data_IF_080365199651
#
_entry.id   IF_080365199651
#
_cell.length_a   1.000
_cell.length_b   1.000
_cell.length_c   1.000
_cell.angle_alpha   90.00
_cell.angle_beta   90.00
_cell.angle_gamma   90.00
#
_symmetry.space_group_name_H-M   'P 1'
#
loop_
_entity.id
_entity.type
_entity.pdbx_description
1 polymer ?
#
# COMPACT_ATOMS: atom_id res chain seq x y z
N UNK A 1 -11.14 -3.61 -18.89
CA UNK A 1 -10.88 -4.17 -17.83
C UNK A 1 -11.01 -3.55 -16.56
N UNK A 2 -12.37 -4.66 -15.80
CA UNK A 2 -13.09 -4.02 -14.60
C UNK A 2 -11.82 -4.08 -13.59
N UNK A 3 -12.35 -3.27 -12.31
CA UNK A 3 -11.21 -3.39 -11.07
C UNK A 3 -11.28 -4.81 -10.62
N UNK A 4 -12.16 -5.48 -10.28
CA UNK A 4 -12.48 -7.00 -10.07
C UNK A 4 -11.13 -7.75 -11.21
N UNK A 5 -11.39 -7.76 -12.13
CA UNK A 5 -10.50 -8.38 -13.32
C UNK A 5 -8.45 -8.30 -13.41
N UNK A 6 -8.25 -6.44 -12.98
CA UNK A 6 -7.35 -6.07 -12.55
C UNK A 6 -7.05 -7.03 -11.28
N UNK A 7 -7.55 -7.08 -10.13
CA UNK A 7 -7.18 -7.95 -9.35
C UNK A 7 -6.94 -9.19 -9.14
N UNK A 8 -7.49 -10.09 -10.48
CA UNK A 8 -7.20 -11.33 -10.34
C UNK A 8 -5.84 -11.61 -10.36
N UNK A 9 -4.88 -12.50 -9.61
CA UNK A 9 -3.96 -12.88 -9.86
C UNK A 9 -3.20 -13.61 -11.02
N UNK A 10 -3.88 -13.91 -11.66
CA UNK A 10 -4.09 -14.57 -13.32
C UNK A 10 -3.44 -13.44 -14.24
N UNK A 11 -3.78 -11.61 -13.74
CA UNK A 11 -3.15 -11.21 -14.07
C UNK A 11 -1.68 -10.30 -13.80
N UNK A 12 -1.51 -10.80 -12.78
CA UNK A 12 -0.33 -10.74 -12.08
C UNK A 12 1.33 -11.28 -12.50
N UNK A 13 1.80 -10.98 -13.19
CA UNK A 13 2.77 -11.67 -13.84
C UNK A 13 4.52 -11.65 -13.26
N UNK A 14 4.96 -12.99 -12.40
CA UNK A 14 6.80 -12.81 -11.82
C UNK A 14 7.53 -12.38 -12.79
N UNK A 15 8.37 -11.34 -12.79
CA UNK A 15 9.52 -11.08 -13.74
C UNK A 15 10.52 -12.43 -13.62
N UNK A 16 10.67 -12.40 -11.99
CA UNK A 16 11.98 -12.95 -11.83
C UNK A 16 11.82 -12.41 -9.65
N UNK A 17 13.10 -13.39 -9.62
CA UNK A 17 13.30 -12.81 -8.01
C UNK A 17 14.48 -12.23 -7.86
N UNK A 18 14.82 -11.09 -6.59
CA UNK A 18 16.11 -10.60 -7.04
C UNK A 18 16.93 -11.33 -5.77
N UNK A 19 18.08 -12.20 -5.58
CA UNK A 19 18.18 -12.55 -4.31
C UNK A 19 18.63 -11.89 -2.97
N UNK A 20 18.82 -12.19 -1.91
CA UNK A 20 19.79 -11.85 -0.97
C UNK A 20 21.33 -10.87 -1.28
N UNK A 21 21.40 -9.96 -1.61
CA UNK A 21 22.74 -9.61 -2.40
C UNK A 21 23.04 -9.06 -3.34
N UNK A 22 21.86 -9.50 -4.09
CA UNK A 22 21.83 -8.96 -5.53
C UNK A 22 21.74 -7.85 -6.22
N UNK A 23 21.76 -7.41 -7.00
CA UNK A 23 21.38 -5.61 -7.71
C UNK A 23 20.26 -6.02 -8.15
N UNK A 24 19.21 -4.75 -7.92
CA UNK A 24 17.83 -5.02 -8.68
C UNK A 24 18.23 -4.16 -10.16
N UNK A 25 18.89 -3.06 -9.97
CA UNK A 25 19.58 -2.86 -11.80
C UNK A 25 20.12 -3.57 -12.56
N UNK A 26 21.00 -4.27 -11.92
CA UNK A 26 21.64 -5.30 -12.93
C UNK A 26 20.62 -6.53 -13.65
N UNK A 27 19.65 -6.93 -12.21
CA UNK A 27 18.66 -7.87 -12.72
C UNK A 27 17.73 -7.13 -13.81
N UNK A 28 16.74 -6.15 -13.43
CA UNK A 28 15.50 -5.57 -14.05
C UNK A 28 16.21 -5.00 -15.38
N UNK A 29 17.61 -4.68 -15.47
CA UNK A 29 18.55 -4.04 -17.16
C UNK A 29 17.62 -4.91 -18.37
N UNK A 30 17.53 -6.03 -18.52
CA UNK A 30 17.22 -6.51 -19.66
C UNK A 30 15.74 -6.62 -20.02
N UNK A 31 14.80 -6.46 -19.32
CA UNK A 31 13.67 -5.56 -19.21
C UNK A 31 13.29 -4.52 -19.12
N UNK A 32 14.47 -3.52 -18.89
CA UNK A 32 14.33 -1.95 -19.16
C UNK A 32 14.27 -1.88 -20.87
N UNK A 33 15.64 -2.62 -21.60
CA UNK A 33 15.71 -2.44 -22.44
C UNK A 33 15.04 -2.66 -23.87
N UNK A 34 13.58 -3.83 -23.39
CA UNK A 34 13.14 -4.08 -24.21
C UNK A 34 11.69 -3.41 -24.20
N UNK A 35 11.41 -2.76 -22.96
CA UNK A 35 10.34 -1.41 -22.91
C UNK A 35 10.80 -0.55 -23.50
N UNK A 36 12.14 0.33 -23.63
CA UNK A 36 13.00 1.52 -24.58
C UNK A 36 12.09 1.13 -25.89
N UNK A 37 12.41 -0.40 -26.48
CA UNK A 37 11.68 -0.71 -27.81
C UNK A 37 10.36 -0.51 -28.00
N UNK A 38 9.78 -0.62 -27.10
CA UNK A 38 7.94 -0.33 -27.21
C UNK A 38 7.57 0.87 -27.15
N UNK A 39 8.45 1.51 -26.02
CA UNK A 39 8.56 3.29 -26.45
C UNK A 39 8.51 3.65 -27.26
N UNK A 40 9.68 3.14 -28.47
CA UNK A 40 9.35 3.34 -29.84
C UNK A 40 8.48 3.37 -30.56
N UNK A 41 7.54 2.39 -30.10
CA UNK A 41 6.91 1.10 -31.24
C UNK A 41 7.68 0.26 -31.79
N UNK A 42 6.90 -0.96 -31.65
CA UNK A 42 7.43 -1.96 -32.89
C UNK A 42 5.87 -2.69 -33.29
N UNK A 43 6.27 -3.25 -34.58
CA UNK A 43 5.13 -3.73 -34.75
C UNK A 43 4.86 -5.42 -34.88
N UNK A 44 4.26 -6.00 -34.60
CA UNK A 44 3.67 -7.01 -34.14
C UNK A 44 2.21 -7.83 -34.68
N UNK A 45 2.95 -9.38 -35.17
CA UNK A 45 1.33 -9.64 -35.77
C UNK A 45 0.74 -10.55 -34.88
N UNK A 46 -0.71 -9.89 -34.66
CA UNK A 46 -1.17 -10.39 -33.71
C UNK A 46 -2.47 -11.37 -34.19
N UNK A 47 -2.90 -12.33 -34.18
CA UNK A 47 -3.98 -12.80 -34.94
C UNK A 47 -4.04 -12.88 -36.39
N UNK A 48 -2.71 -12.39 -36.94
CA UNK A 48 -3.14 -12.74 -38.49
C UNK A 48 -3.14 -10.89 -38.71
N UNK A 49 -2.71 -10.31 -37.89
CA UNK A 49 -3.54 -8.56 -38.15
C UNK A 49 -1.72 -7.88 -37.67
N UNK A 50 -1.18 -6.58 -38.57
CA UNK A 50 -0.37 -5.79 -38.05
C UNK A 50 -0.32 -5.01 -37.31
N UNK A 51 -0.18 -4.79 -35.91
CA UNK A 51 -0.37 -4.05 -35.19
C UNK A 51 0.89 -3.04 -34.54
N UNK A 52 0.58 -1.75 -34.48
CA UNK A 52 2.11 -1.11 -34.05
C UNK A 52 1.35 -1.28 -32.60
N UNK A 53 2.72 -1.43 -31.75
CA UNK A 53 2.66 -1.71 -30.41
C UNK A 53 3.18 -0.71 -29.30
N UNK A 54 3.10 0.44 -28.93
CA UNK A 54 3.76 0.70 -28.42
C UNK A 54 2.91 0.83 -26.79
N UNK A 55 4.31 0.79 -25.81
CA UNK A 55 3.99 0.78 -24.34
C UNK A 55 4.91 1.45 -23.39
N UNK A 56 4.90 1.67 -22.36
CA UNK A 56 5.71 2.22 -21.69
C UNK A 56 5.69 2.35 -20.00
N UNK A 57 6.43 2.38 -19.41
CA UNK A 57 5.95 2.22 -18.17
C UNK A 57 4.59 3.06 -17.10
N UNK A 58 3.56 2.43 -16.93
CA UNK A 58 2.79 3.12 -16.79
C UNK A 58 2.89 3.36 -15.13
N UNK A 59 3.45 2.70 -14.04
CA UNK A 59 3.53 2.87 -12.44
C UNK A 59 4.49 1.97 -11.76
N UNK A 60 4.76 2.75 -10.84
CA UNK A 60 5.70 1.51 -9.96
C UNK A 60 5.19 1.93 -8.66
N UNK A 61 5.19 0.59 -7.95
CA UNK A 61 4.30 -0.01 -6.27
C UNK A 61 6.12 -0.07 -6.09
N UNK A 62 6.38 0.17 -4.68
CA UNK A 62 7.61 0.26 -3.97
C UNK A 62 6.72 0.77 -2.64
N UNK A 63 7.48 -0.38 -1.39
CA UNK A 63 7.69 0.10 0.00
C UNK A 63 8.20 1.55 -0.15
N UNK A 64 8.45 1.94 1.33
CA UNK A 64 8.88 3.73 1.40
C UNK A 64 10.18 3.48 1.15
N UNK A 65 11.25 2.84 1.85
CA UNK A 65 12.34 3.18 1.07
C UNK A 65 12.77 2.65 -0.33
N UNK A 66 12.29 1.63 -0.93
CA UNK A 66 12.95 1.16 -2.48
C UNK A 66 11.99 2.73 -3.65
N UNK A 67 10.70 2.82 -3.46
CA UNK A 67 9.75 3.85 -4.12
C UNK A 67 10.60 4.71 -3.59
N UNK A 68 11.50 5.38 -2.44
CA UNK A 68 12.27 6.57 -2.64
C UNK A 68 13.77 6.28 -3.14
N UNK A 69 13.91 5.25 -3.91
CA UNK A 69 15.15 4.71 -4.41
C UNK A 69 15.23 4.96 -5.19
N UNK A 70 13.74 4.48 -5.97
CA UNK A 70 13.83 4.89 -7.70
C UNK A 70 13.03 5.79 -8.00
N UNK A 71 12.56 6.51 -7.27
CA UNK A 71 12.22 8.17 -7.56
C UNK A 71 13.48 9.11 -7.20
N UNK A 72 14.92 8.38 -6.93
CA UNK A 72 15.95 9.56 -7.05
C UNK A 72 15.88 9.88 -5.79
N UNK A 73 14.91 10.20 -4.89
CA UNK A 73 15.32 10.43 -3.62
C UNK A 73 15.57 9.99 -2.12
N UNK A 74 16.23 10.36 -1.45
CA UNK A 74 17.12 10.29 -0.32
C UNK A 74 15.86 9.92 0.59
N UNK A 75 15.68 8.84 1.85
CA UNK A 75 14.67 8.24 2.44
C UNK A 75 14.19 8.84 3.32
N UNK A 76 13.40 8.61 3.99
CA UNK A 76 12.20 9.70 4.91
C UNK A 76 13.14 9.98 5.82
N UNK A 77 14.13 10.12 6.31
CA UNK A 77 14.76 9.93 7.59
C UNK A 77 15.65 11.60 6.75
N UNK A 78 15.52 11.63 5.61
CA UNK A 78 16.27 12.87 5.06
C UNK A 78 15.67 14.42 5.61
N UNK A 79 16.31 15.44 5.32
CA UNK A 79 15.92 16.87 5.15
C UNK A 79 14.76 16.82 4.47
N UNK A 80 14.75 17.02 3.42
CA UNK A 80 13.61 16.66 1.83
C UNK A 80 13.51 15.62 1.36
N UNK A 81 13.09 14.21 2.12
CA UNK A 81 12.93 12.73 2.31
C UNK A 81 11.94 12.39 1.76
N UNK A 82 10.61 13.38 1.46
CA UNK A 82 9.31 13.07 0.74
C UNK A 82 10.08 13.05 -0.83
N UNK A 83 9.30 12.15 -1.54
CA UNK A 83 9.33 11.53 -2.95
C UNK A 83 8.16 12.62 -3.90
N UNK A 84 7.44 13.02 -2.92
CA UNK A 84 6.62 13.75 -3.98
C UNK A 84 6.48 15.39 -3.89
N UNK A 85 7.58 15.69 -2.89
CA UNK A 85 7.31 17.16 -2.55
C UNK A 85 8.69 17.63 -1.96
N UNK A 86 9.52 18.98 -2.07
CA UNK A 86 10.41 19.34 -1.33
C UNK A 86 9.93 19.92 0.19
N UNK A 87 8.73 19.36 1.07
CA UNK A 87 8.85 19.70 2.34
C UNK A 87 9.93 19.52 3.12
N UNK A 88 10.05 20.12 4.39
CA UNK A 88 11.23 19.81 5.02
C UNK A 88 10.76 18.94 6.44
N UNK A 89 11.75 18.57 7.07
CA UNK A 89 11.68 17.50 7.88
C UNK A 89 10.29 18.27 8.75
N UNK A 90 11.04 19.24 9.13
CA UNK A 90 9.86 19.84 10.41
C UNK A 90 8.83 20.85 10.23
N UNK A 91 8.49 20.62 8.57
CA UNK A 91 7.31 21.24 7.80
C UNK A 91 6.15 20.05 7.73
N UNK A 92 6.76 18.56 7.61
CA UNK A 92 5.95 17.84 6.97
C UNK A 92 4.08 17.78 7.45
N UNK A 93 3.90 18.34 8.53
CA UNK A 93 2.46 18.54 9.05
C UNK A 93 2.06 19.57 9.51
N UNK A 94 2.48 20.90 8.75
CA UNK A 94 2.10 22.50 8.66
C UNK A 94 0.76 22.43 8.05
N UNK A 95 0.26 22.80 8.83
CA UNK A 95 -1.30 23.56 7.82
C UNK A 95 -0.65 24.42 6.71
N UNK A 96 -0.02 24.76 6.44
CA UNK A 96 0.49 26.27 5.84
C UNK A 96 1.25 25.70 4.22
N UNK A 97 0.72 23.96 4.05
CA UNK A 97 1.95 23.27 3.53
C UNK A 97 1.05 23.60 1.97
N UNK A 98 1.31 24.43 0.89
CA UNK A 98 1.19 24.36 -0.29
C UNK A 98 1.74 23.59 -1.36
N UNK A 99 1.20 21.97 -0.79
CA UNK A 99 1.85 20.84 -1.91
C UNK A 99 1.87 21.10 -2.93
N UNK A 100 1.19 21.87 -3.68
CA UNK A 100 1.11 21.98 -5.44
C UNK A 100 2.65 22.66 -5.99
N UNK A 101 3.14 23.96 -4.99
CA UNK A 101 3.94 25.08 -4.94
C UNK A 101 5.58 23.77 -4.44
N UNK A 102 5.33 23.24 -3.87
CA UNK A 102 6.67 22.61 -3.25
C UNK A 102 6.50 20.86 -3.79
N UNK A 103 5.70 20.89 -4.89
CA UNK A 103 6.15 19.52 -5.37
C UNK A 103 6.98 19.34 -6.08
N UNK A 104 7.48 17.60 -6.21
CA UNK A 104 8.46 17.51 -7.16
C UNK A 104 8.09 17.30 -8.93
N UNK A 105 8.68 18.45 -9.42
CA UNK A 105 8.77 17.51 -10.46
C UNK A 105 9.61 17.07 -11.55
N UNK A 106 9.83 15.88 -12.46
CA UNK A 106 10.79 15.48 -12.99
C UNK A 106 11.77 16.48 -13.68
N UNK A 107 11.68 17.42 -14.82
CA UNK A 107 11.92 18.12 -15.27
C UNK A 107 13.26 18.97 -13.83
N UNK A 108 12.43 19.37 -12.97
CA UNK A 108 13.30 20.36 -11.70
C UNK A 108 14.58 19.72 -11.15
N UNK A 109 13.94 18.02 -11.02
CA UNK A 109 14.50 16.92 -10.68
C UNK A 109 16.53 16.78 -11.62
N UNK A 110 16.15 16.73 -12.74
CA UNK A 110 17.13 16.48 -13.67
C UNK A 110 17.82 17.71 -13.70
N UNK A 111 17.20 19.00 -13.41
CA UNK A 111 18.17 20.11 -13.72
C UNK A 111 18.79 19.95 -12.50
N UNK A 112 18.37 19.66 -11.26
CA UNK A 112 19.06 19.50 -10.20
C UNK A 112 20.36 18.58 -9.95
N UNK A 113 20.13 17.30 -11.13
CA UNK A 113 20.83 16.43 -11.43
C UNK A 113 22.39 16.91 -12.41
N UNK A 114 21.82 17.83 -13.51
CA UNK A 114 23.12 18.59 -14.06
C UNK A 114 23.39 19.59 -13.17
N UNK A 115 23.14 19.78 -11.87
CA UNK A 115 23.58 21.17 -11.23
C UNK A 115 24.42 20.36 -10.34
N UNK A 116 24.09 18.75 -10.18
CA UNK A 116 25.23 18.31 -8.70
C UNK A 116 26.47 17.50 -10.02
N UNK A 117 26.02 16.81 -11.17
CA UNK A 117 27.37 16.90 -12.26
C UNK A 117 28.24 17.59 -12.17
N UNK A 118 28.04 19.09 -12.33
CA UNK A 118 29.22 20.05 -12.28
C UNK A 118 29.91 20.40 -10.68
N UNK A 119 29.56 19.46 -9.89
CA UNK A 119 29.73 19.72 -8.42
C UNK A 119 31.43 18.82 -8.73
N UNK A 120 32.54 19.31 -8.45
CA UNK A 120 33.98 18.52 -8.52
C UNK A 120 34.50 17.68 -6.60
N UNK A 121 33.55 18.39 -6.12
CA UNK A 121 34.15 17.71 -4.53
C UNK A 121 33.24 17.13 -3.98
N UNK A 122 33.33 15.85 -3.63
CA UNK A 122 32.59 14.68 -2.90
C UNK A 122 32.00 15.29 -1.69
N UNK A 123 32.54 16.49 -0.97
CA UNK A 123 32.07 17.03 0.29
C UNK A 123 30.98 17.88 0.20
N UNK A 124 31.30 18.82 -1.50
CA UNK A 124 30.13 19.66 -1.93
C UNK A 124 29.20 19.09 -2.57
N UNK A 125 29.23 17.78 -3.17
CA UNK A 125 27.67 16.96 -3.90
C UNK A 125 27.34 16.54 -2.03
N UNK A 126 27.75 16.13 -1.40
CA UNK A 126 27.26 15.64 -0.23
C UNK A 126 26.07 16.85 0.52
N UNK A 127 26.99 17.88 -0.09
CA UNK A 127 25.75 19.38 1.05
C UNK A 127 24.85 19.32 -0.02
N UNK A 128 25.33 19.17 -0.92
CA UNK A 128 24.18 19.42 -2.44
C UNK A 128 22.98 18.29 -2.43
N UNK A 129 23.48 17.33 -2.17
CA UNK A 129 22.07 16.26 -2.10
C UNK A 129 21.61 15.78 -0.90
N UNK A 130 22.32 16.77 0.18
CA UNK A 130 21.57 16.60 1.74
C UNK A 130 20.22 17.63 1.62
N UNK A 131 20.58 19.02 0.76
CA UNK A 131 19.54 20.46 0.81
C UNK A 131 18.82 19.89 -0.37
N UNK A 132 19.09 19.38 -1.41
CA UNK A 132 17.65 18.85 -1.77
C UNK A 132 16.75 17.29 -1.59
N UNK A 133 17.61 17.15 -0.87
CA UNK A 133 16.92 15.11 -0.31
C UNK A 133 17.04 14.36 -1.81
N UNK A 134 18.19 14.45 -2.42
CA UNK A 134 18.75 13.41 -3.99
C UNK A 134 19.45 12.42 -4.03
N UNK A 135 19.10 11.22 -4.04
CA UNK A 135 20.14 10.60 -4.28
C UNK A 135 21.42 11.02 -4.97
N UNK A 136 22.64 10.13 -5.03
CA UNK A 136 23.93 10.59 -5.95
C UNK A 136 24.20 9.56 -7.09
N UNK A 137 23.00 8.46 -6.95
CA UNK A 137 22.90 7.39 -8.11
C UNK A 137 21.01 7.88 -8.66
N UNK A 138 21.40 7.97 -9.41
CA UNK A 138 19.84 7.84 -10.92
C UNK A 138 19.15 6.29 -10.65
N UNK A 139 18.35 6.15 -10.55
CA UNK A 139 17.80 4.91 -10.86
C UNK A 139 17.35 4.31 -12.17
N UNK A 140 17.68 3.23 -12.24
CA UNK A 140 17.56 2.84 -13.99
C UNK A 140 16.63 2.82 -14.67
N UNK A 141 15.39 2.65 -13.95
CA UNK A 141 13.76 3.38 -14.35
C UNK A 141 13.97 4.95 -15.20
N UNK A 142 14.94 5.76 -15.08
CA UNK A 142 15.38 6.90 -15.53
C UNK A 142 15.50 6.64 -17.25
N UNK A 143 16.17 5.56 -17.78
CA UNK A 143 16.38 5.12 -19.00
C UNK A 143 15.17 5.32 -19.64
N UNK A 144 14.03 4.93 -19.22
CA UNK A 144 12.83 5.06 -19.87
C UNK A 144 12.11 6.31 -19.42
N UNK A 145 10.64 6.64 -20.38
CA UNK A 145 10.28 7.81 -20.91
C UNK A 145 9.41 8.05 -19.69
N UNK A 146 9.46 8.55 -18.53
CA UNK A 146 8.54 8.50 -17.19
C UNK A 146 8.54 10.19 -16.62
N UNK A 147 7.38 10.02 -15.93
CA UNK A 147 7.72 11.15 -14.67
C UNK A 147 7.54 10.15 -13.59
N UNK A 148 9.44 10.78 -12.44
CA UNK A 148 9.34 9.93 -11.61
C UNK A 148 8.65 10.02 -10.34
N UNK A 149 8.31 11.34 -10.11
CA UNK A 149 7.47 11.74 -9.28
C UNK A 149 5.99 11.29 -9.22
N UNK A 150 5.72 11.34 -10.49
CA UNK A 150 4.09 10.71 -10.62
C UNK A 150 3.71 9.38 -11.06
N UNK A 151 4.54 8.46 -11.11
CA UNK A 151 4.99 7.10 -11.77
C UNK A 151 5.25 6.72 -10.50
N UNK A 152 6.12 7.00 -9.42
CA UNK A 152 6.17 6.14 -7.93
C UNK A 152 5.75 6.93 -6.93
N UNK A 153 4.38 6.52 -7.26
CA UNK A 153 3.54 6.53 -6.28
C UNK A 153 3.79 6.58 -4.36
N UNK A 154 3.27 7.12 -3.77
CA UNK A 154 3.29 6.41 -2.51
C UNK A 154 2.63 5.23 -2.06
N UNK A 155 2.65 4.38 -1.39
CA UNK A 155 1.93 3.17 -1.34
C UNK A 155 0.64 3.38 0.16
N UNK A 156 -0.30 3.56 -0.51
CA UNK A 156 -1.62 3.79 0.17
C UNK A 156 -1.94 2.62 1.07
N UNK A 157 -1.84 1.72 0.72
CA UNK A 157 -1.82 0.17 1.67
C UNK A 157 -0.87 0.58 2.95
N UNK A 158 0.62 0.51 2.51
CA UNK A 158 1.47 0.89 3.83
C UNK A 158 1.34 2.49 4.50
N UNK A 159 0.79 3.16 4.04
CA UNK A 159 0.37 4.48 4.49
C UNK A 159 -0.70 4.20 5.63
N UNK A 160 -1.71 3.43 5.68
CA UNK A 160 -2.94 3.81 5.86
C UNK A 160 -2.60 2.58 7.27
N UNK A 161 -2.16 1.81 6.84
CA UNK A 161 -2.20 0.48 8.14
C UNK A 161 -0.95 1.13 8.57
N UNK A 162 0.10 1.72 8.54
CA UNK A 162 0.95 2.30 9.54
C UNK A 162 0.66 3.45 10.19
N UNK A 163 -0.42 4.11 9.95
CA UNK A 163 -0.71 5.55 10.44
C UNK A 163 -1.63 4.35 11.64
N UNK A 164 -2.01 3.57 11.48
CA UNK A 164 -3.58 2.59 12.24
C UNK A 164 -2.48 2.13 13.08
N UNK A 165 -1.85 1.84 13.15
CA UNK A 165 -0.29 0.51 13.72
C UNK A 165 0.27 1.93 15.15
N UNK A 166 0.59 2.79 14.58
CA UNK A 166 0.89 3.92 15.04
C UNK A 166 -0.41 4.34 16.26
N UNK A 167 -1.52 4.57 15.73
CA UNK A 167 -2.76 4.87 16.17
C UNK A 167 -3.23 4.03 17.84
N UNK A 168 -2.88 2.93 17.45
CA UNK A 168 -3.21 1.66 17.89
C UNK A 168 -2.33 1.67 19.29
N UNK A 169 -0.99 1.74 19.31
CA UNK A 169 -0.05 1.90 20.00
C UNK A 169 -0.55 3.11 20.81
N UNK A 170 -0.76 4.47 20.71
CA UNK A 170 -1.18 5.23 21.29
C UNK A 170 -2.01 4.90 22.50
N UNK A 171 -3.49 4.44 21.46
CA UNK A 171 -4.09 4.46 22.07
C UNK A 171 -4.25 3.68 22.89
N UNK A 172 -3.71 2.59 22.88
CA UNK A 172 -3.47 1.59 24.19
C UNK A 172 -2.64 1.63 25.37
N UNK A 173 -1.60 2.81 25.31
CA UNK A 173 -0.88 3.06 26.08
C UNK A 173 -1.47 4.46 26.81
N UNK A 174 -2.28 5.31 26.32
CA UNK A 174 -3.21 6.28 27.00
C UNK A 174 -3.89 5.88 27.85
N UNK A 175 -4.41 4.37 28.13
CA UNK A 175 -5.43 3.68 29.25
C UNK A 175 -4.22 3.41 30.30
N UNK A 176 -5.25 3.77 31.47
CA UNK A 176 -5.03 3.39 32.93
C UNK A 176 -4.89 1.82 33.15
N UNK A 177 -4.83 1.20 34.01
CA UNK A 177 -4.91 -0.20 34.51
C UNK A 177 -6.47 -0.58 34.46
N UNK A 178 -6.72 0.14 34.79
CA UNK A 178 -8.78 0.18 34.82
C UNK A 178 -9.23 0.04 33.60
N UNK A 179 -8.93 1.27 32.54
CA UNK A 179 -9.24 1.33 31.10
C UNK A 179 -8.72 0.19 30.58
N UNK A 180 -7.42 -0.49 30.98
CA UNK A 180 -7.40 -1.89 29.88
C UNK A 180 -8.40 -2.20 30.14
N UNK A 181 -8.65 -3.19 31.77
CA UNK A 181 -9.38 -3.42 31.80
C UNK A 181 -11.18 -3.47 31.54
N UNK A 182 -11.34 -2.81 30.95
CA UNK A 182 -12.43 -2.00 30.33
C UNK A 182 -12.49 -2.15 29.36
N UNK A 183 -11.37 -1.78 28.61
CA UNK A 183 -11.26 -2.44 26.93
C UNK A 183 -11.25 -3.96 26.70
N UNK A 184 -10.55 -4.64 27.58
CA UNK A 184 -10.62 -6.09 27.58
C UNK A 184 -12.08 -6.73 27.51
N UNK A 185 -12.80 -6.40 28.59
CA UNK A 185 -13.98 -6.15 28.53
C UNK A 185 -15.12 -5.74 27.32
N UNK A 186 -14.67 -4.39 26.69
CA UNK A 186 -15.22 -4.79 25.93
C UNK A 186 -14.89 -5.20 24.55
N UNK A 187 -13.87 -5.51 24.19
CA UNK A 187 -13.24 -6.33 23.06
C UNK A 187 -13.76 -7.34 23.55
N UNK A 188 -14.30 -8.19 24.23
CA UNK A 188 -14.74 -9.96 24.41
C UNK A 188 -16.14 -9.63 24.13
N UNK A 189 -16.77 -8.67 24.36
CA UNK A 189 -18.28 -8.52 24.48
C UNK A 189 -18.91 -7.80 22.97
N UNK A 190 -17.65 -7.37 22.10
CA UNK A 190 -17.82 -7.03 21.25
C UNK A 190 -18.26 -8.36 19.79
N UNK A 191 -19.53 -8.12 19.27
CA UNK A 191 -19.90 -8.68 17.81
C UNK A 191 -19.21 -8.34 17.09
N UNK A 192 -18.61 -9.48 16.49
CA UNK A 192 -17.97 -9.01 15.35
C UNK A 192 -18.58 -9.26 13.68
N UNK A 193 -18.47 -8.83 12.68
CA UNK A 193 -19.23 -9.46 11.62
C UNK A 193 -19.31 -10.81 11.50
N UNK A 194 -20.01 -11.88 10.95
CA UNK A 194 -19.58 -13.10 10.78
C UNK A 194 -18.42 -13.88 10.74
N UNK A 195 -17.95 -13.44 9.36
CA UNK A 195 -16.73 -13.88 8.70
C UNK A 195 -15.78 -13.39 8.72
N UNK A 196 -15.49 -12.44 10.04
CA UNK A 196 -14.94 -12.04 10.19
C UNK A 196 -13.85 -13.01 11.80
N UNK A 197 -12.73 -13.68 11.88
CA UNK A 197 -11.32 -13.92 12.78
C UNK A 197 -11.81 -13.22 13.55
N UNK A 198 -11.82 -13.60 14.83
CA UNK A 198 -11.90 -12.85 16.08
C UNK A 198 -10.16 -12.23 16.00
N UNK A 199 -9.69 -11.32 16.24
CA UNK A 199 -8.12 -10.74 16.03
C UNK A 199 -7.91 -10.92 17.84
N UNK A 200 -6.81 -11.49 18.01
CA UNK A 200 -6.43 -11.14 19.77
C UNK A 200 -6.39 -10.07 19.96
N UNK A 201 -6.45 -9.76 21.59
CA UNK A 201 -6.20 -8.75 21.96
C UNK A 201 -5.62 -7.75 22.00
N UNK A 202 -5.90 -6.32 21.23
CA UNK A 202 -4.94 -5.27 21.22
C UNK A 202 -4.22 -5.02 22.53
N UNK A 203 -4.70 -5.22 23.57
CA UNK A 203 -3.60 -4.17 25.10
C UNK A 203 -2.43 -5.28 25.06
N UNK A 204 -2.36 -6.62 24.65
CA UNK A 204 -1.10 -7.45 25.09
C UNK A 204 -0.45 -7.91 23.49
N UNK A 205 -0.93 -7.72 22.28
CA UNK A 205 -0.38 -8.00 20.91
C UNK A 205 -0.77 -7.17 20.16
N UNK A 206 -0.57 -6.03 19.71
CA UNK A 206 -0.58 -4.64 19.15
C UNK A 206 0.75 -5.03 18.08
N UNK A 207 1.65 -5.29 18.87
CA UNK A 207 3.14 -5.51 18.26
C UNK A 207 3.08 -6.78 17.16
N UNK A 208 2.31 -7.37 17.22
CA UNK A 208 2.30 -8.66 16.15
C UNK A 208 1.03 -8.27 15.11
N UNK A 209 0.34 -7.67 14.93
CA UNK A 209 -0.78 -7.65 14.13
C UNK A 209 0.03 -6.58 13.14
N UNK A 210 -0.34 -7.11 11.59
CA UNK A 210 0.16 -7.07 10.22
C UNK A 210 -1.04 -6.29 10.12
N UNK A 211 -0.21 -5.54 8.60
CA UNK A 211 -1.19 -4.35 8.21
C UNK A 211 -2.36 -4.61 7.59
N UNK A 212 -2.78 -6.15 7.41
CA UNK A 212 -4.09 -6.16 7.63
C UNK A 212 -4.98 -6.38 8.62
N UNK A 213 -4.13 -6.87 9.94
CA UNK A 213 -5.02 -7.26 10.62
C UNK A 213 -5.48 -5.49 11.63
N UNK A 214 -4.40 -4.46 11.35
CA UNK A 214 -4.43 -3.13 11.28
C UNK A 214 -5.45 -2.43 10.72
N UNK A 215 -5.51 -2.64 9.46
CA UNK A 215 -7.18 -2.14 8.66
C UNK A 215 -8.25 -2.99 8.87
N UNK A 216 -8.48 -3.89 9.42
CA UNK A 216 -9.25 -4.60 9.87
C UNK A 216 -10.14 -4.07 11.24
N UNK A 217 -8.88 -3.64 12.50
CA UNK A 217 -9.53 -3.27 13.12
C UNK A 217 -9.49 -1.77 13.43
N UNK A 218 -9.26 -0.65 12.28
CA UNK A 218 -9.84 0.76 12.29
C UNK A 218 -10.93 0.62 12.08
N UNK A 219 -11.87 -0.25 11.70
CA UNK A 219 -13.01 -0.16 11.36
C UNK A 219 -13.61 -1.09 12.47
N UNK A 220 -13.29 -1.26 13.70
CA UNK A 220 -13.85 -2.21 15.07
C UNK A 220 -13.78 -0.85 16.01
N UNK A 221 -12.53 -0.79 16.18
CA UNK A 221 -12.17 0.27 17.47
C UNK A 221 -12.88 1.61 17.58
N UNK A 222 -13.30 2.32 16.96
CA UNK A 222 -14.44 3.08 17.07
C UNK A 222 -15.11 3.04 17.66
N UNK A 223 -16.20 1.74 17.78
CA UNK A 223 -17.55 1.60 18.20
C UNK A 223 -16.98 0.87 19.54
N UNK A 224 -16.06 -0.07 19.63
CA UNK A 224 -15.45 -0.79 20.89
C UNK A 224 -14.81 0.45 21.77
N UNK A 225 -14.21 1.67 21.33
CA UNK A 225 -13.54 2.29 22.39
C UNK A 225 -15.03 3.25 23.02
N UNK A 226 -15.91 3.53 21.47
CA UNK A 226 -17.35 4.29 22.29
C UNK A 226 -17.79 4.16 23.37
N UNK A 227 -17.78 2.17 23.78
CA UNK A 227 -18.48 1.52 24.69
C UNK A 227 -18.15 1.94 26.24
N UNK A 228 -16.68 1.68 26.33
CA UNK A 228 -16.22 2.29 27.41
C UNK A 228 -15.67 3.15 28.17
N UNK A 229 -14.76 4.24 27.20
CA UNK A 229 -13.99 4.66 27.43
C UNK A 229 -14.89 6.33 27.80
N UNK A 230 -14.12 6.45 29.37
CA UNK A 230 -14.22 7.99 30.11
C UNK A 230 -12.59 8.23 30.55
N UNK A 231 -12.99 9.61 31.18
CA UNK A 231 -12.29 10.18 31.25
C UNK A 231 -10.92 9.69 32.63
N UNK A 232 -11.82 8.98 33.60
CA UNK A 232 -10.99 8.02 34.74
C UNK A 232 -10.45 6.68 33.96
N UNK A 233 -10.54 6.31 32.81
CA UNK A 233 -9.98 4.83 31.91
C UNK A 233 -8.42 5.33 31.41
N UNK A 234 -8.14 6.92 31.62
CA UNK A 234 -7.14 7.24 30.43
C UNK A 234 -6.25 7.71 31.94
N UNK A 235 -4.82 7.79 31.52
CA UNK A 235 -3.67 8.05 32.40
C UNK A 235 -3.93 9.47 32.69
N UNK A 236 -3.78 10.23 33.91
CA UNK A 236 -3.86 11.39 34.20
C UNK A 236 -2.42 12.75 33.00
N UNK A 237 -1.88 11.54 33.08
CA UNK A 237 -0.45 12.51 32.18
C UNK A 237 -0.90 12.85 31.03
N UNK A 238 -1.40 11.55 30.21
CA UNK A 238 -2.17 11.28 28.84
C UNK A 238 -2.71 12.74 28.83
N UNK A 239 -4.46 12.18 29.69
CA UNK A 239 -5.33 13.17 29.61
C UNK A 239 -4.92 14.97 29.41
N UNK A 240 -4.07 15.37 30.56
CA UNK A 240 -3.62 16.74 30.52
C UNK A 240 -2.70 17.32 28.96
N UNK A 241 -1.96 16.15 28.51
CA UNK A 241 -1.28 16.27 27.43
C UNK A 241 -2.16 16.31 26.15
N UNK A 242 -3.42 16.09 26.00
CA UNK A 242 -4.44 16.24 25.29
C UNK A 242 -5.36 17.74 25.44
N UNK A 243 -5.43 17.37 26.60
CA UNK A 243 -6.21 18.73 27.18
C UNK A 243 -5.32 20.07 26.43
N UNK A 244 -4.01 20.07 27.16
CA UNK A 244 -3.45 21.09 27.07
C UNK A 244 -3.01 21.49 24.97
N UNK A 245 -2.77 19.99 24.50
CA UNK A 245 -2.48 19.85 23.10
C UNK A 245 -4.08 20.69 22.21
N UNK A 246 -4.90 20.40 22.75
CA UNK A 246 -6.02 20.72 21.78
C UNK A 246 -7.12 21.73 22.39
N UNK A 247 -6.08 22.44 23.39
CA UNK A 247 -6.90 23.64 24.25
C UNK A 247 -8.12 23.00 24.99
N UNK A 248 -8.37 22.25 25.40
CA UNK A 248 -9.65 21.48 26.27
C UNK A 248 -9.60 21.67 27.26
N UNK A 249 -10.46 22.29 28.05
CA UNK A 249 -10.66 22.20 29.96
C UNK A 249 -11.13 21.16 30.73
N UNK A 250 -12.72 20.24 29.37
CA UNK A 250 -13.02 19.42 30.18
C UNK A 250 -12.72 18.22 29.57
N UNK A 251 -12.16 17.21 31.03
CA UNK A 251 -11.58 15.45 30.94
C UNK A 251 -13.04 15.31 29.54
N UNK A 252 -14.03 15.36 30.06
CA UNK A 252 -14.95 14.33 28.91
C UNK A 252 -14.68 14.61 27.49
N UNK A 253 -14.60 16.04 27.74
CA UNK A 253 -14.65 16.55 25.95
C UNK A 253 -12.86 16.00 25.35
N UNK A 254 -11.73 15.83 25.99
CA UNK A 254 -10.64 15.56 25.74
C UNK A 254 -10.66 13.88 25.31
N UNK A 255 -11.49 13.38 26.05
CA UNK A 255 -11.55 12.02 26.30
C UNK A 255 -12.84 11.31 24.94
N UNK A 256 -13.60 12.33 24.27
CA UNK A 256 -14.10 12.42 23.43
C UNK A 256 -13.32 12.82 22.01
N UNK A 257 -12.37 13.06 22.03
CA UNK A 257 -11.09 13.57 21.08
C UNK A 257 -10.90 12.29 20.65
N UNK A 258 -10.81 11.30 21.60
CA UNK A 258 -10.37 9.86 21.41
C UNK A 258 -11.19 9.16 20.21
N UNK A 259 -12.33 9.24 20.69
CA UNK A 259 -13.37 8.46 19.70
C UNK A 259 -13.39 9.34 18.29
N UNK A 260 -13.04 10.47 18.16
CA UNK A 260 -13.02 11.29 17.26
C UNK A 260 -11.99 11.26 16.37
N UNK A 261 -10.61 10.85 16.54
CA UNK A 261 -9.85 10.76 15.86
C UNK A 261 -9.75 9.14 15.16
N UNK A 262 -10.46 7.81 15.72
CA UNK A 262 -11.05 6.88 15.19
C UNK A 262 -11.60 6.79 14.22
N UNK A 263 -12.45 7.80 14.46
CA UNK A 263 -13.83 7.70 13.76
C UNK A 263 -12.96 8.52 12.35
N UNK A 264 -12.57 9.51 12.28
CA UNK A 264 -12.21 10.55 11.59
C UNK A 264 -10.83 9.37 10.47
N UNK A 265 -10.24 8.86 10.71
CA UNK A 265 -9.18 7.70 10.20
C UNK A 265 -10.15 6.74 9.58
N UNK A 266 -11.16 6.29 9.91
CA UNK A 266 -12.55 4.99 9.76
C UNK A 266 -12.98 5.94 8.18
N UNK A 267 -13.41 7.29 8.33
CA UNK A 267 -13.84 8.27 7.53
C UNK A 267 -12.97 8.13 5.95
N UNK A 268 -12.28 8.70 6.71
CA UNK A 268 -10.68 8.77 5.33
C UNK A 268 -10.37 7.45 4.78
N UNK A 269 -10.43 6.48 5.23
CA UNK A 269 -9.87 5.30 4.86
C UNK A 269 -11.36 4.68 3.90
N UNK A 270 -12.38 4.69 4.31
CA UNK A 270 -14.01 4.46 3.42
C UNK A 270 -13.30 5.10 2.33
N UNK A 271 -12.65 6.17 2.27
CA UNK A 271 -13.04 6.69 1.07
C UNK A 271 -11.39 6.56 0.22
N UNK A 272 -10.58 6.30 0.86
CA UNK A 272 -9.57 5.70 0.37
C UNK A 272 -9.50 4.33 -0.56
N UNK A 273 -10.07 3.38 0.32
CA UNK A 273 -10.70 2.28 -0.70
C UNK A 273 -11.73 2.40 -1.52
N UNK A 274 -12.39 3.06 -1.55
CA UNK A 274 -13.43 3.32 -2.94
C UNK A 274 -13.00 3.09 -4.14
N UNK A 275 -14.54 2.02 -4.59
CA UNK A 275 -13.55 1.51 -5.86
C UNK A 275 -13.61 2.18 -7.07
N UNK A 276 -14.67 3.32 -6.52
CA UNK A 276 -14.87 4.73 -8.00
C UNK A 276 -15.22 5.88 -7.33
N UNK A 277 -14.92 6.63 -7.97
CA UNK A 277 -14.78 7.90 -7.92
C UNK A 277 -15.64 9.11 -8.55
N UNK A 278 -15.99 9.80 -8.32
CA UNK A 278 -16.76 10.80 -9.19
C UNK A 278 -16.25 12.23 -8.56
N UNK A 279 -16.90 13.00 -9.07
CA UNK A 279 -16.09 14.30 -8.95
C UNK A 279 -16.19 15.22 -7.34
N UNK A 280 -17.69 14.74 -6.70
CA UNK A 280 -17.64 14.91 -4.85
C UNK A 280 -16.50 14.37 -4.35
N UNK A 281 -16.09 13.00 -4.91
CA UNK A 281 -15.66 12.02 -3.90
C UNK A 281 -14.06 12.86 -3.59
N UNK A 282 -14.09 13.25 -4.90
CA UNK A 282 -12.14 13.99 -5.00
C UNK A 282 -11.97 15.02 -4.21
N UNK A 283 -13.11 15.75 -3.59
CA UNK A 283 -13.53 16.97 -3.44
C UNK A 283 -13.59 16.13 -1.81
N UNK A 284 -14.14 14.94 -1.15
CA UNK A 284 -14.67 14.72 -0.09
C UNK A 284 -13.49 13.66 0.64
N UNK A 285 -12.52 13.12 0.13
CA UNK A 285 -11.07 12.78 -0.03
C UNK A 285 -10.46 13.76 0.33
N UNK A 286 -10.06 15.31 -0.27
CA UNK A 286 -9.33 16.13 -0.32
C UNK A 286 -9.79 16.86 1.08
N UNK A 287 -10.96 16.71 1.72
CA UNK A 287 -11.53 17.12 3.19
C UNK A 287 -10.97 16.20 4.01
N UNK A 288 -11.43 14.61 3.90
CA UNK A 288 -11.06 14.02 4.97
C UNK A 288 -9.26 13.91 5.19
N UNK A 289 -8.46 14.00 3.95
CA UNK A 289 -7.16 13.59 3.93
C UNK A 289 -6.97 15.39 4.99
N UNK A 290 -7.15 16.06 4.43
CA UNK A 290 -7.13 17.34 5.44
C UNK A 290 -7.42 17.05 7.06
N UNK A 291 -8.56 16.96 6.99
CA UNK A 291 -9.07 16.59 8.72
C UNK A 291 -8.28 15.84 9.29
N UNK A 292 -8.05 14.44 8.86
CA UNK A 292 -7.25 13.25 9.95
C UNK A 292 -5.75 14.42 9.63
N UNK A 293 -5.14 14.95 8.92
CA UNK A 293 -3.85 15.68 9.21
C UNK A 293 -3.96 16.13 10.68
N UNK A 294 -4.83 17.39 10.65
CA UNK A 294 -5.42 18.09 11.49
C UNK A 294 -5.52 17.89 12.95
N UNK A 295 -6.17 16.67 12.85
CA UNK A 295 -6.53 16.28 14.44
C UNK A 295 -5.77 14.97 14.45
N UNK A 296 -4.70 14.68 13.89
CA UNK A 296 -3.52 13.46 14.35
C UNK A 296 -2.77 14.49 14.97
N UNK A 297 -2.34 15.53 14.25
CA UNK A 297 -0.67 16.29 14.49
C UNK A 297 -0.82 17.12 15.59
N UNK A 298 -2.46 17.85 15.57
CA UNK A 298 -2.82 18.74 16.72
C UNK A 298 -2.86 17.79 18.01
N UNK A 299 -3.77 16.50 17.93
CA UNK A 299 -3.87 16.11 19.27
C UNK A 299 -2.42 15.10 19.79
N UNK A 300 -2.00 14.04 19.00
CA UNK A 300 -0.66 13.43 19.24
C UNK A 300 0.83 14.09 18.77
N UNK A 301 1.82 13.95 19.20
CA UNK A 301 2.98 14.51 19.42
C UNK A 301 3.80 13.43 18.49
N UNK A 302 2.96 12.66 18.16
CA UNK A 302 3.69 10.85 17.51
C UNK A 302 3.08 11.29 16.32
N UNK A 303 2.28 11.88 15.67
CA UNK A 303 1.83 12.62 14.79
C UNK A 303 2.71 13.60 13.70
N UNK A 304 2.95 14.53 14.82
CA UNK A 304 4.11 15.84 14.26
C UNK A 304 4.73 15.43 13.37
N UNK A 305 5.00 16.15 12.50
CA UNK A 305 6.00 15.97 11.06
C UNK A 305 5.98 14.29 10.69
N UNK A 306 5.19 13.37 10.79
CA UNK A 306 5.05 12.11 10.58
C UNK A 306 5.14 12.07 8.90
N UNK A 307 6.27 11.41 8.69
CA UNK A 307 6.69 11.02 6.91
C UNK A 307 4.79 10.43 6.46
N UNK A 308 4.56 9.78 6.98
CA UNK A 308 3.23 8.90 6.18
C UNK A 308 2.30 9.67 6.45
N UNK A 309 2.25 10.65 7.56
CA UNK A 309 1.15 11.55 7.60
C UNK A 309 1.18 12.74 6.12
N UNK A 310 2.47 12.74 6.41
CA UNK A 310 2.59 14.00 4.72
C UNK A 310 1.89 13.38 3.88
N UNK A 311 2.63 12.06 3.52
CA UNK A 311 2.66 11.46 2.38
C UNK A 311 1.28 11.37 2.36
N UNK A 312 0.16 11.40 2.73
CA UNK A 312 -1.71 11.66 2.57
C UNK A 312 -1.77 12.46 1.57
N UNK A 313 -0.94 13.51 1.99
CA UNK A 313 -1.55 14.80 0.91
C UNK A 313 -1.37 14.54 -0.63
N UNK A 314 -0.47 13.80 -0.99
CA UNK A 314 -0.34 13.26 -2.26
C UNK A 314 -1.36 12.38 -2.75
N UNK A 315 -1.91 11.51 -1.79
CA UNK A 315 -2.96 10.53 -2.48
C UNK A 315 -4.33 11.34 -2.99
N UNK A 316 -4.84 12.55 -3.19
CA UNK A 316 -5.63 13.41 -3.88
C UNK A 316 -4.80 13.30 -5.59
N UNK A 317 -3.92 13.96 -5.74
CA UNK A 317 -3.21 13.67 -6.89
C UNK A 317 -3.15 11.94 -7.44
N UNK A 318 -2.60 11.53 -7.24
CA UNK A 318 -2.30 9.86 -7.25
C UNK A 318 -4.28 9.26 -7.44
N UNK A 319 -4.80 9.73 -6.80
CA UNK A 319 -6.03 9.25 -6.74
C UNK A 319 -6.67 9.93 -8.57
N UNK A 320 -6.59 11.11 -8.59
CA UNK A 320 -6.44 11.65 -9.97
C UNK A 320 -5.97 11.62 -11.35
N UNK A 321 -4.71 11.07 -10.85
CA UNK A 321 -4.20 10.28 -11.74
C UNK A 321 -4.40 9.16 -12.43
N UNK A 322 -4.69 7.78 -11.42
CA UNK A 322 -4.82 7.03 -11.48
C UNK A 322 -6.08 6.31 -11.29
N UNK A 323 -7.24 7.33 -11.76
CA UNK A 323 -8.88 7.13 -11.49
C UNK A 323 -9.37 7.22 -9.86
N UNK A 324 -8.28 5.84 -9.45
CA UNK A 324 -8.89 5.96 -7.66
C UNK A 324 -7.86 5.14 -7.34
N UNK A 325 -7.43 5.36 -5.37
CA UNK A 325 -6.80 5.26 -4.92
C UNK A 325 -6.10 3.69 -5.11
N UNK A 326 -7.42 2.84 -4.98
CA UNK A 326 -6.75 1.46 -5.00
C UNK A 326 -6.43 0.56 -6.53
N UNK A 327 -6.45 1.24 -7.42
CA UNK A 327 -5.99 1.37 -8.98
C UNK A 327 -3.82 1.01 -8.45
N UNK A 328 -3.84 2.07 -7.55
CA UNK A 328 -2.66 1.92 -7.42
C UNK A 328 -2.09 1.10 -6.05
N UNK A 329 -2.75 0.55 -5.56
CA UNK A 329 -2.63 -0.41 -3.66
C UNK A 329 -1.87 -1.64 -4.43
N UNK A 330 -1.06 -1.89 -3.46
CA UNK A 330 -0.18 -3.15 -3.69
C UNK A 330 -0.78 -4.25 -3.13
N UNK A 331 -2.45 -4.46 -2.39
CA UNK A 331 -2.84 -5.45 -2.02
C UNK A 331 -2.56 -7.03 -2.72
N UNK A 332 -2.49 -6.72 -3.51
CA UNK A 332 -2.31 -8.14 -4.55
C UNK A 332 -0.93 -8.27 -4.38
N UNK A 333 0.10 -7.85 -4.73
CA UNK A 333 1.47 -7.89 -4.24
C UNK A 333 1.66 -8.59 -3.10
N UNK A 334 1.16 -8.10 -1.91
CA UNK A 334 1.22 -8.56 -0.55
C UNK A 334 0.67 -10.01 -0.76
N UNK A 335 -0.59 -9.98 -1.54
CA UNK A 335 -1.13 -11.62 -1.51
C UNK A 335 0.10 -12.68 -2.03
N UNK A 336 0.67 -12.42 -3.12
CA UNK A 336 1.36 -13.01 -4.17
C UNK A 336 2.74 -12.97 -2.92
N UNK A 337 3.56 -12.13 -2.48
CA UNK A 337 4.09 -12.18 -1.53
C UNK A 337 3.84 -13.11 -0.62
N UNK A 338 2.89 -13.39 -0.01
CA UNK A 338 2.63 -14.12 1.48
C UNK A 338 2.50 -15.67 0.32
N UNK A 339 2.03 -15.74 -0.77
CA UNK A 339 2.19 -17.42 -1.23
C UNK A 339 3.89 -17.87 -1.77
N UNK A 340 3.97 -16.56 -1.78
CA UNK A 340 5.68 -17.39 -2.26
C UNK A 340 6.69 -17.64 -0.44
N UNK A 341 6.10 -16.83 0.10
CA UNK A 341 6.93 -16.94 1.80
C UNK A 341 6.47 -18.17 2.27
N UNK A 342 4.94 -18.82 1.94
CA UNK A 342 4.10 -19.83 2.33
C UNK A 342 5.47 -21.00 1.87
N UNK A 343 5.42 -21.36 0.37
CA UNK A 343 6.27 -22.31 -0.20
C UNK A 343 7.53 -22.35 0.78
N UNK A 344 8.84 -20.81 1.00
CA UNK A 344 10.13 -21.05 1.33
C UNK A 344 10.50 -22.25 2.34
N UNK A 345 9.34 -22.15 3.47
CA UNK A 345 9.82 -23.38 4.12
C UNK A 345 9.42 -24.71 3.43
N UNK A 346 9.06 -25.17 2.30
CA UNK A 346 9.13 -26.40 1.21
C UNK A 346 10.09 -26.51 0.40
N UNK A 347 10.70 -25.65 0.18
CA UNK A 347 11.97 -25.66 -0.76
C UNK A 347 13.27 -26.32 -0.05
N UNK A 348 14.02 -26.78 -0.91
CA UNK A 348 15.32 -27.38 -0.44
C UNK A 348 16.32 -26.45 0.06
N UNK A 349 16.04 -25.38 -0.05
CA UNK A 349 16.65 -23.80 0.82
C UNK A 349 18.00 -24.00 -0.09
N UNK A 350 18.29 -24.90 -0.69
CA UNK A 350 19.65 -24.92 -1.76
C UNK A 350 19.75 -23.82 -2.73
N UNK A 351 18.47 -23.76 -3.58
CA UNK A 351 18.04 -22.45 -4.49
C UNK A 351 16.74 -22.56 -4.65
N UNK A 352 16.27 -21.70 -3.77
CA UNK A 352 15.19 -20.93 -3.82
C UNK A 352 14.39 -20.34 -4.35
N UNK A 353 15.13 -19.45 -5.42
CA UNK A 353 14.91 -19.48 -6.48
C UNK A 353 14.36 -20.10 -7.39
N UNK A 354 14.84 -20.73 -8.01
CA UNK A 354 14.94 -21.81 -9.09
C UNK A 354 13.68 -22.49 -8.17
N UNK A 355 13.27 -22.87 -7.20
CA UNK A 355 12.18 -23.65 -6.57
C UNK A 355 11.18 -22.84 -6.55
N UNK A 356 10.68 -21.38 -6.33
CA UNK A 356 9.66 -20.74 -6.31
C UNK A 356 9.45 -20.41 -7.76
N UNK A 357 10.52 -20.39 -9.07
CA UNK A 357 10.26 -20.10 -10.68
C UNK A 357 10.01 -21.23 -11.00
N UNK A 358 10.03 -22.31 -10.48
CA UNK A 358 9.90 -24.10 -11.21
C UNK A 358 7.88 -23.75 -10.64
N UNK A 359 8.03 -23.49 -9.29
CA UNK A 359 6.65 -23.54 -8.93
C UNK A 359 5.53 -22.64 -9.33
N UNK A 360 6.28 -21.33 -9.77
CA UNK A 360 5.40 -20.29 -10.26
C UNK A 360 5.18 -20.77 -11.94
N UNK A 361 5.88 -20.85 -13.03
CA UNK A 361 5.81 -21.41 -14.10
C UNK A 361 5.01 -22.66 -14.35
N UNK A 362 5.08 -23.83 -13.48
CA UNK A 362 4.19 -24.89 -13.83
C UNK A 362 2.95 -24.76 -13.27
N UNK A 363 2.59 -23.67 -12.20
CA UNK A 363 0.85 -23.33 -12.04
C UNK A 363 0.64 -22.48 -13.49
N UNK A 364 1.60 -21.87 -13.65
CA UNK A 364 1.24 -20.24 -15.19
C UNK A 364 0.78 -21.79 -16.10
N UNK A 365 1.57 -22.40 -16.53
CA UNK A 365 1.85 -23.49 -17.36
C UNK A 365 0.16 -24.53 -17.07
N UNK A 366 -0.10 -24.67 -16.13
CA UNK A 366 -1.48 -25.49 -15.99
C UNK A 366 -2.58 -24.55 -16.18
N UNK A 367 -2.37 -22.94 -15.75
CA UNK A 367 -3.19 -22.00 -16.00
C UNK A 367 -3.74 -21.98 -17.56
N UNK A 368 -2.44 -21.92 -18.49
CA UNK A 368 -2.82 -21.56 -19.54
C UNK A 368 -3.65 -22.74 -20.67
N UNK A 369 -3.21 -23.89 -19.79
CA UNK A 369 -3.75 -24.96 -20.46
C UNK A 369 -5.24 -25.22 -20.00
N UNK A 370 -5.59 -24.69 -18.82
CA UNK A 370 -7.14 -24.46 -18.37
C UNK A 370 -7.64 -23.41 -19.35
N UNK A 371 -7.43 -22.29 -19.18
CA UNK A 371 -7.56 -21.44 -20.14
C UNK A 371 -8.41 -21.42 -21.96
N UNK A 372 -7.99 -22.86 -22.07
CA UNK A 372 -7.62 -23.11 -23.44
C UNK A 372 -6.42 -22.95 -24.34
N UNK A 373 -5.50 -22.62 -23.61
CA UNK A 373 -4.25 -22.55 -24.07
C UNK A 373 -3.76 -23.66 -24.96
N UNK A 374 -2.95 -23.46 -26.06
CA UNK A 374 -2.12 -24.30 -26.78
C UNK A 374 -0.96 -24.62 -27.21
N UNK A 375 -0.50 -25.62 -26.10
CA UNK A 375 1.14 -25.78 -26.44
C UNK A 375 1.31 -26.43 -28.12
N UNK A 376 1.54 -25.14 -29.05
CA UNK A 376 2.13 -25.57 -30.04
C UNK A 376 3.08 -26.59 -29.90
N UNK A 377 3.79 -27.57 -29.38
CA UNK A 377 4.86 -28.93 -29.50
C UNK A 377 3.67 -29.75 -28.98
N UNK A 378 2.05 -29.68 -28.83
CA UNK A 378 1.27 -30.75 -29.12
C UNK A 378 0.39 -30.46 -29.83
N UNK A 379 0.10 -31.85 -30.79
CA UNK A 379 -0.81 -31.77 -31.80
C UNK A 379 -2.09 -31.62 -32.02
N UNK A 380 -2.35 -31.35 -30.34
CA UNK A 380 -3.87 -31.30 -30.15
C UNK A 380 -3.86 -30.64 -29.07
N UNK A 381 -5.61 -29.64 -29.21
CA UNK A 381 -5.99 -29.11 -27.77
C UNK A 381 -5.75 -30.24 -26.53
N UNK A 382 -5.78 -30.25 -25.60
CA UNK A 382 -6.06 -31.41 -24.60
C UNK A 382 -7.58 -31.06 -23.96
N UNK A 383 -8.27 -31.55 -24.51
CA UNK A 383 -9.69 -31.24 -23.55
C UNK A 383 -9.86 -31.58 -22.52
N UNK A 384 -8.83 -32.67 -22.17
CA UNK A 384 -8.91 -33.09 -20.71
C UNK A 384 -9.01 -32.01 -19.66
N UNK A 385 -8.23 -30.89 -19.99
CA UNK A 385 -7.84 -29.90 -18.93
C UNK A 385 -9.39 -29.30 -19.25
N UNK A 386 -9.43 -28.99 -20.33
CA UNK A 386 -11.33 -28.16 -20.44
C UNK A 386 -12.57 -29.10 -19.68
N UNK A 387 -12.71 -29.90 -19.71
CA UNK A 387 -13.34 -31.08 -19.06
C UNK A 387 -13.27 -31.45 -17.47
N UNK A 388 -12.05 -30.75 -16.77
CA UNK A 388 -11.72 -30.52 -15.50
C UNK A 388 -12.77 -29.69 -14.89
N UNK A 389 -13.61 -29.03 -15.96
CA UNK A 389 -14.01 -27.38 -15.68
C UNK A 389 -15.04 -26.77 -14.63
N UNK A 390 -15.85 -28.12 -14.29
CA UNK A 390 -16.35 -27.73 -12.65
C UNK A 390 -15.83 -27.55 -11.03
N UNK A 391 -15.31 -28.69 -10.80
CA UNK A 391 -14.82 -28.19 -9.62
C UNK A 391 -13.27 -27.86 -9.55
N UNK A 392 -12.64 -28.23 -10.50
CA UNK A 392 -10.93 -27.60 -10.76
C UNK A 392 -10.77 -26.84 -11.46
N UNK A 393 -11.98 -26.51 -12.66
CA UNK A 393 -11.67 -24.69 -13.09
C UNK A 393 -12.24 -23.60 -11.59
N UNK A 394 -12.53 -24.00 -10.91
CA UNK A 394 -12.97 -23.26 -9.81
C UNK A 394 -12.01 -23.10 -8.76
N UNK A 395 -11.50 -24.54 -8.44
CA UNK A 395 -10.47 -24.55 -7.66
C UNK A 395 -9.04 -23.87 -8.17
N UNK A 396 -8.76 -23.65 -9.04
CA UNK A 396 -7.95 -22.75 -9.98
C UNK A 396 -7.79 -21.52 -10.16
N UNK A 397 -9.35 -21.23 -10.30
CA UNK A 397 -9.53 -19.77 -10.53
C UNK A 397 -9.68 -19.09 -9.07
N UNK A 398 -9.75 -19.64 -7.93
CA UNK A 398 -9.45 -19.68 -6.95
C UNK A 398 -8.62 -19.82 -5.98
N UNK A 399 -8.24 -20.55 -6.03
CA UNK A 399 -6.58 -20.80 -5.99
C UNK A 399 -5.43 -19.49 -5.15
N UNK A 400 -6.10 -18.46 -5.09
CA UNK A 400 -5.54 -17.29 -4.65
C UNK A 400 -6.31 -16.93 -3.49
N UNK A 401 -7.26 -17.63 -3.17
CA UNK A 401 -7.95 -16.82 -2.18
C UNK A 401 -7.77 -17.75 -0.84
N UNK A 402 -7.42 -17.24 0.43
CA UNK A 402 -7.28 -17.85 1.97
C UNK A 402 -8.51 -17.12 1.88
N UNK A 403 -9.77 -18.16 2.13
CA UNK A 403 -10.48 -18.14 2.81
C UNK A 403 -12.19 -18.86 2.27
N UNK A 404 -12.83 -19.92 2.71
CA UNK A 404 -13.91 -20.31 2.33
C UNK A 404 -15.35 -19.13 2.41
N UNK A 405 -15.16 -18.97 1.00
CA UNK A 405 -16.70 -18.43 0.46
C UNK A 405 -17.00 -19.81 0.55
N UNK A 406 -17.96 -20.22 1.45
CA UNK A 406 -19.65 -21.14 1.80
C UNK A 406 -20.37 -20.46 0.96
N UNK A 407 -20.68 -21.50 -0.31
CA UNK A 407 -21.80 -21.15 -1.15
C UNK A 407 -23.17 -20.38 -0.28
N UNK A 408 -24.07 -20.14 -0.45
CA UNK A 408 -25.33 -19.63 -0.41
C UNK A 408 -25.61 -20.65 -1.20
N UNK A 409 -26.02 -21.52 -0.12
CA UNK A 409 -27.07 -22.87 -0.11
C UNK A 409 -28.43 -22.07 -0.39
N UNK A 410 -28.17 -21.32 -1.72
CA UNK A 410 -30.11 -21.28 -1.84
C UNK A 410 -30.43 -22.66 -2.72
N UNK A 411 -31.01 -23.78 -1.77
CA UNK A 411 -30.79 -24.68 -1.99
C UNK A 411 -32.78 -25.33 -1.63
N UNK A 412 -34.04 -24.33 -1.84
CA UNK A 412 -35.18 -24.56 -1.51
C UNK A 412 -35.71 -25.81 -2.31
N UNK A 413 -35.57 -26.95 -1.56
CA UNK A 413 -36.13 -28.23 -2.04
C UNK A 413 -37.21 -27.66 -1.71
N UNK A 414 -38.26 -27.61 -2.80
CA UNK A 414 -39.65 -28.08 -2.65
C UNK A 414 -39.88 -29.74 -2.86
N UNK A 415 -41.32 -29.63 -2.23
CA UNK A 415 -41.88 -30.80 -1.46
C UNK A 415 -41.52 -31.42 -0.15
N UNK A 416 -42.33 -31.67 0.80
CA UNK A 416 -44.07 -31.98 1.09
C UNK A 416 -44.39 -31.46 1.84
#
# INVERSE_FOLDING_TARGET
>A
MTFNDRKQLKNYFVLGFVPFGGDFDDFIKPFIKEICQLEKGKVFEINGVRCLIIASLGQVTADLPQGNDLACIKRHGAIKGCRSCQATKEKLTSADLNILLIARYHHITDELYNRMETIITATDQRKFTTEYGLRNKKSILDLLKREKHLQTLQDVYHLIAGKIQRLLHITVNLLSNDGKKAFVTAWKSFEYPQQWQKLPNPVWHYESFIMSDCLHLSTVMPFIINRFLCSNYIKNNSLTTIQNRCNITRADFATKMIVTYWKVVVETMVLVFKKSYNTDDYILLQKCLKKEMEILSQVFEDFVNLPNLNASFHLLKNAKTYATLLNSAVGVKEIVHKIFKGIVPHTNRKNIELDLLKSYTTLFAIRHLIDGGIDPRLSRSSNAFTDLSGNFARIMSDWFIVKECLKDDNGETEGI
#
